data_IF_719314467210
#
_entry.id   IF_719314467210
#
_cell.length_a   1.000
_cell.length_b   1.000
_cell.length_c   1.000
_cell.angle_alpha   90.00
_cell.angle_beta   90.00
_cell.angle_gamma   90.00
#
_symmetry.space_group_name_H-M   'P 1'
#
loop_
_entity.id
_entity.type
_entity.pdbx_description
1 polymer ?
#
# COMPACT_ATOMS: atom_id res chain seq x y z
N UNK A 1 -4.93 -20.41 -3.67
CA UNK A 1 -5.61 -19.53 -2.37
C UNK A 1 -4.63 -19.07 -0.92
N UNK A 2 -4.77 -20.31 -0.27
CA UNK A 2 -3.92 -20.30 0.80
C UNK A 2 -2.48 -19.65 1.56
N UNK A 3 -1.74 -19.93 0.04
CA UNK A 3 -0.03 -19.31 0.40
C UNK A 3 -0.48 -17.28 -0.28
N UNK A 4 -1.20 -17.62 -0.91
CA UNK A 4 -1.68 -16.66 -1.86
C UNK A 4 -2.42 -15.31 -0.45
N UNK A 5 -2.74 -15.87 0.02
CA UNK A 5 -3.57 -15.28 1.79
C UNK A 5 -2.52 -14.83 3.25
N UNK A 6 -1.55 -16.18 3.00
CA UNK A 6 -0.31 -15.99 3.93
C UNK A 6 0.48 -14.86 3.66
N UNK A 7 0.49 -15.17 2.46
CA UNK A 7 1.66 -14.04 1.45
C UNK A 7 1.38 -12.44 1.85
N UNK A 8 -0.39 -11.74 1.25
CA UNK A 8 -0.90 -11.04 1.42
C UNK A 8 -0.92 -10.77 3.40
N UNK A 9 -1.58 -11.39 4.29
CA UNK A 9 -1.05 -10.93 5.81
C UNK A 9 0.20 -10.68 6.27
N UNK A 10 1.44 -11.35 6.02
CA UNK A 10 2.50 -11.14 5.97
C UNK A 10 2.84 -9.73 6.00
N UNK A 11 2.50 -9.62 4.35
CA UNK A 11 3.14 -8.23 3.83
C UNK A 11 2.71 -7.35 4.87
N UNK A 12 1.25 -7.10 5.14
CA UNK A 12 0.54 -6.09 5.67
C UNK A 12 1.50 -5.81 7.34
N UNK A 13 2.10 -6.96 7.79
CA UNK A 13 2.94 -7.38 8.92
C UNK A 13 4.45 -6.34 8.44
N UNK A 14 5.08 -6.57 7.33
CA UNK A 14 6.58 -6.37 7.15
C UNK A 14 6.24 -4.83 6.76
N UNK A 15 5.21 -4.46 6.35
CA UNK A 15 4.74 -2.97 5.81
C UNK A 15 4.49 -1.96 7.17
N UNK A 16 4.14 -2.42 8.12
CA UNK A 16 4.23 -1.61 9.10
C UNK A 16 5.38 -1.80 10.25
N UNK A 17 6.49 -2.93 9.97
CA UNK A 17 7.63 -3.19 10.96
C UNK A 17 9.14 -2.71 9.88
N UNK A 18 8.89 -2.92 8.72
CA UNK A 18 10.00 -2.10 7.85
C UNK A 18 11.10 -3.20 7.84
N UNK A 19 12.57 -2.15 8.56
CA UNK A 19 13.77 -2.64 9.27
C UNK A 19 13.53 -3.78 10.32
N UNK A 20 12.73 -3.88 11.34
CA UNK A 20 12.37 -4.92 12.38
C UNK A 20 12.63 -6.25 11.98
N UNK A 21 11.80 -6.60 10.54
CA UNK A 21 11.30 -7.32 9.97
C UNK A 21 10.27 -8.29 10.74
N UNK A 22 9.53 -9.63 10.86
CA UNK A 22 8.74 -10.25 11.27
C UNK A 22 9.32 -11.72 10.95
N UNK A 23 8.91 -12.91 12.26
CA UNK A 23 8.46 -13.77 12.21
C UNK A 23 7.63 -14.13 10.67
N UNK A 24 8.19 -15.65 10.00
CA UNK A 24 7.68 -16.22 9.43
C UNK A 24 6.70 -17.27 9.50
N UNK A 25 7.74 -18.06 10.53
CA UNK A 25 7.11 -20.08 11.37
C UNK A 25 5.85 -19.21 11.56
N UNK A 26 4.86 -18.74 11.35
CA UNK A 26 3.44 -18.28 12.06
C UNK A 26 2.74 -19.28 12.20
N UNK A 27 2.85 -20.82 12.15
CA UNK A 27 2.15 -21.89 12.00
C UNK A 27 2.85 -23.28 13.32
N UNK A 28 4.08 -22.72 13.72
CA UNK A 28 4.46 -23.74 14.92
C UNK A 28 3.27 -23.74 16.31
N UNK A 29 3.55 -25.38 16.63
CA UNK A 29 3.04 -25.55 17.51
C UNK A 29 3.28 -24.79 18.71
N UNK A 30 1.78 -24.63 19.61
CA UNK A 30 1.56 -23.91 20.82
C UNK A 30 2.66 -24.04 21.93
N UNK A 31 3.31 -25.52 22.03
CA UNK A 31 4.19 -26.06 23.27
C UNK A 31 5.51 -25.35 22.81
N UNK A 32 5.86 -25.08 21.11
CA UNK A 32 7.13 -24.51 20.77
C UNK A 32 7.07 -23.21 21.41
N UNK A 33 8.46 -22.60 21.08
CA UNK A 33 9.27 -21.45 21.34
C UNK A 33 8.42 -20.31 20.28
N UNK A 34 8.09 -19.09 20.42
CA UNK A 34 7.59 -18.08 18.82
C UNK A 34 8.82 -18.23 17.96
N UNK A 35 8.67 -18.34 17.15
CA UNK A 35 9.21 -17.81 15.89
C UNK A 35 10.14 -16.64 16.00
N UNK A 36 11.55 -17.05 15.49
CA UNK A 36 12.85 -16.37 15.29
C UNK A 36 11.99 -15.05 14.97
N UNK A 37 12.63 -14.01 14.87
CA UNK A 37 12.88 -12.45 13.81
C UNK A 37 13.46 -12.83 12.77
N UNK A 38 13.07 -12.49 11.60
CA UNK A 38 13.76 -12.38 10.42
C UNK A 38 14.24 -10.83 9.97
N UNK A 39 15.26 -10.83 8.89
CA UNK A 39 14.96 -9.25 8.45
C UNK A 39 14.22 -9.18 7.58
N UNK A 40 13.73 -7.89 7.43
CA UNK A 40 12.72 -7.33 6.56
C UNK A 40 12.78 -8.13 4.94
N UNK A 41 14.06 -8.14 4.23
CA UNK A 41 14.27 -8.44 3.07
C UNK A 41 13.94 -10.52 2.94
N UNK A 42 14.34 -10.76 4.39
CA UNK A 42 14.07 -12.29 4.23
C UNK A 42 12.20 -12.23 4.45
N UNK A 43 11.89 -11.84 4.91
CA UNK A 43 10.22 -11.65 4.80
C UNK A 43 9.61 -11.80 3.71
N UNK A 44 10.12 -10.28 3.28
CA UNK A 44 9.73 -10.23 1.53
C UNK A 44 9.97 -11.68 0.35
N UNK A 45 11.39 -11.61 0.96
CA UNK A 45 11.52 -13.50 -0.28
C UNK A 45 10.95 -14.42 0.30
N UNK A 46 10.39 -14.99 1.77
CA UNK A 46 9.60 -15.84 2.01
C UNK A 46 7.75 -15.49 1.32
N UNK A 47 8.35 -14.35 1.39
CA UNK A 47 6.40 -13.87 0.93
C UNK A 47 6.15 -14.35 -0.66
N UNK A 48 7.35 -13.67 -1.28
CA UNK A 48 7.31 -14.19 -3.05
C UNK A 48 7.21 -15.58 -2.97
N UNK A 49 8.50 -16.55 -1.90
CA UNK A 49 8.23 -18.08 -2.12
C UNK A 49 7.13 -18.64 -1.97
N UNK A 50 5.72 -18.11 -1.12
CA UNK A 50 4.69 -18.26 -0.85
C UNK A 50 3.57 -17.71 -2.54
N UNK A 51 3.82 -16.82 -2.88
CA UNK A 51 3.24 -16.63 -3.88
C UNK A 51 3.43 -17.38 -5.08
N UNK A 52 4.68 -17.77 -5.63
CA UNK A 52 5.67 -18.82 -6.52
C UNK A 52 5.12 -20.31 -6.34
N UNK A 53 5.07 -20.66 -5.54
CA UNK A 53 4.55 -21.87 -5.19
C UNK A 53 3.06 -21.86 -5.35
N UNK A 54 1.89 -20.78 -5.04
CA UNK A 54 0.57 -20.57 -5.27
C UNK A 54 0.52 -20.25 -6.70
N UNK A 55 1.61 -19.86 -7.63
CA UNK A 55 1.50 -19.92 -8.74
C UNK A 55 1.66 -21.00 -9.59
N UNK A 56 2.32 -21.85 -8.96
CA UNK A 56 2.68 -23.43 -9.47
C UNK A 56 1.24 -24.05 -9.65
N UNK A 57 0.65 -24.08 -8.08
CA UNK A 57 -0.41 -25.02 -7.87
C UNK A 57 -1.82 -24.45 -9.06
N UNK A 58 -1.67 -23.01 -8.83
CA UNK A 58 -3.40 -22.36 -10.01
C UNK A 58 -2.91 -22.40 -11.27
N UNK A 59 -1.36 -22.56 -11.98
CA UNK A 59 -1.93 -22.83 -13.15
C UNK A 59 -1.80 -24.36 -13.84
N UNK A 60 -1.49 -25.30 -12.07
CA UNK A 60 -2.04 -27.09 -12.62
C UNK A 60 -3.72 -26.63 -12.60
N UNK A 61 -4.06 -25.96 -11.46
CA UNK A 61 -5.70 -26.34 -11.35
C UNK A 61 -6.36 -25.65 -12.64
N UNK A 62 -5.77 -24.67 -13.42
CA UNK A 62 -6.64 -24.62 -14.65
C UNK A 62 -7.53 -23.36 -14.96
N UNK A 63 -8.69 -23.33 -15.47
CA UNK A 63 -9.30 -22.44 -15.39
C UNK A 63 -11.08 -22.90 -14.68
N UNK A 64 -11.33 -24.15 -14.33
CA UNK A 64 -12.57 -24.23 -13.55
C UNK A 64 -12.75 -23.37 -12.51
N UNK A 65 -13.85 -23.22 -12.10
CA UNK A 65 -14.24 -22.30 -10.90
C UNK A 65 -14.02 -22.74 -9.77
N UNK A 66 -13.60 -22.38 -9.07
CA UNK A 66 -13.61 -22.80 -7.51
C UNK A 66 -14.40 -23.66 -6.59
N UNK A 67 -14.90 -24.99 -6.17
CA UNK A 67 -15.98 -25.10 -5.80
C UNK A 67 -16.15 -24.41 -4.70
N UNK A 68 -16.00 -23.27 -4.25
CA UNK A 68 -16.50 -22.96 -3.14
C UNK A 68 -16.92 -21.35 -3.21
N UNK A 69 -17.62 -20.75 -2.12
CA UNK A 69 -17.69 -19.22 -2.90
C UNK A 69 -17.06 -17.94 -2.38
N UNK A 70 -16.63 -17.12 -3.65
CA UNK A 70 -15.42 -16.06 -3.26
C UNK A 70 -16.03 -14.61 -3.38
N UNK A 71 -15.61 -14.25 -2.14
CA UNK A 71 -16.28 -12.66 -1.91
C UNK A 71 -16.61 -12.08 -2.86
N UNK A 72 -17.17 -10.81 -2.99
CA UNK A 72 -17.60 -10.28 -4.17
C UNK A 72 -16.59 -9.12 -4.53
N UNK A 73 -15.44 -8.58 -3.61
CA UNK A 73 -14.43 -7.77 -3.96
C UNK A 73 -13.07 -8.87 -4.74
N UNK A 74 -13.36 -10.30 -4.94
CA UNK A 74 -12.96 -10.86 -5.70
C UNK A 74 -13.44 -11.57 -7.16
N UNK A 75 -14.87 -11.58 -7.19
CA UNK A 75 -15.58 -11.85 -8.20
C UNK A 75 -15.05 -12.12 -9.73
N UNK A 76 -14.01 -11.05 -9.54
CA UNK A 76 -13.13 -11.38 -11.23
C UNK A 76 -12.08 -12.07 -11.07
N UNK A 77 -11.88 -13.10 -9.60
CA UNK A 77 -10.67 -13.51 -9.52
C UNK A 77 -11.30 -15.23 -9.14
N UNK A 78 -12.58 -15.34 -9.60
CA UNK A 78 -13.11 -16.43 -8.95
C UNK A 78 -12.85 -17.78 -9.88
N UNK A 79 -11.89 -17.88 -10.67
CA UNK A 79 -11.37 -19.33 -11.35
C UNK A 79 -9.49 -19.28 -11.28
N UNK A 80 -8.84 -20.22 -10.91
CA UNK A 80 -7.43 -20.32 -10.68
C UNK A 80 -6.62 -19.46 -11.68
N UNK A 81 -6.78 -19.44 -12.85
CA UNK A 81 -6.26 -18.90 -13.94
C UNK A 81 -6.70 -17.34 -13.49
N UNK A 82 -7.68 -16.60 -13.01
CA UNK A 82 -8.33 -15.22 -13.03
C UNK A 82 -7.57 -15.11 -11.46
N UNK A 83 -7.90 -15.95 -10.04
CA UNK A 83 -6.86 -15.84 -9.47
C UNK A 83 -5.25 -15.62 -9.89
N UNK A 84 -4.66 -16.59 -10.58
CA UNK A 84 -3.52 -16.49 -11.20
C UNK A 84 -2.94 -14.62 -10.73
N UNK A 85 -3.97 -14.08 -11.76
CA UNK A 85 -3.66 -12.68 -11.84
C UNK A 85 -3.09 -11.52 -10.41
N UNK A 86 -4.38 -12.08 -9.69
CA UNK A 86 -4.63 -11.19 -7.97
C UNK A 86 -2.93 -12.17 -7.37
N UNK A 87 -2.82 -12.89 -7.37
CA UNK A 87 -1.30 -13.51 -7.09
C UNK A 87 0.01 -13.00 -7.86
N UNK A 88 -0.03 -12.66 -8.75
CA UNK A 88 1.12 -12.01 -9.81
C UNK A 88 0.64 -10.54 -9.35
N UNK A 89 -0.41 -9.57 -9.19
CA UNK A 89 -0.21 -8.25 -9.08
C UNK A 89 0.44 -8.36 -7.22
N UNK A 90 0.07 -9.01 -6.24
CA UNK A 90 0.89 -8.77 -5.17
C UNK A 90 2.38 -9.56 -4.88
N UNK A 91 3.00 -10.71 -6.04
CA UNK A 91 4.33 -10.77 -6.30
C UNK A 91 4.99 -9.13 -6.87
N UNK A 92 4.50 -8.81 -8.02
CA UNK A 92 4.96 -7.29 -8.60
C UNK A 92 5.15 -6.75 -7.61
N UNK A 93 4.02 -6.28 -6.80
CA UNK A 93 4.10 -5.03 -5.17
C UNK A 93 4.98 -5.49 -4.68
N UNK A 94 5.24 -6.83 -3.84
CA UNK A 94 6.24 -7.42 -3.44
C UNK A 94 7.67 -7.15 -3.38
N UNK A 95 7.86 -7.30 -4.54
CA UNK A 95 9.34 -7.24 -5.23
C UNK A 95 9.89 -6.16 -5.28
N UNK A 96 8.63 -4.99 -6.17
CA UNK A 96 8.90 -3.19 -5.80
C UNK A 96 8.90 -2.60 -4.47
N UNK A 97 8.92 -3.56 -3.16
CA UNK A 97 8.73 -2.82 -1.84
C UNK A 97 10.14 -3.56 -1.31
N UNK A 98 10.08 -4.43 -1.80
CA UNK A 98 11.90 -5.46 -1.42
C UNK A 98 12.98 -4.79 -2.09
N UNK A 99 13.08 -4.28 -3.01
CA UNK A 99 14.02 -3.81 -3.45
C UNK A 99 14.25 -2.14 -3.13
N UNK A 100 13.63 -1.73 -2.23
CA UNK A 100 13.82 -0.46 -1.64
C UNK A 100 14.04 -1.24 0.35
N UNK A 101 13.82 -1.82 0.59
CA UNK A 101 14.47 -2.70 1.53
C UNK A 101 15.33 -2.62 1.91
N UNK A 102 16.05 -2.33 3.64
CA UNK A 102 17.11 -2.93 3.87
C UNK A 102 18.00 -3.66 3.75
N UNK A 103 19.12 -3.93 2.33
CA UNK A 103 19.77 -4.86 2.02
C UNK A 103 19.16 -5.90 0.71
N UNK A 104 17.72 -4.96 0.36
CA UNK A 104 17.02 -5.90 -0.41
C UNK A 104 17.79 -6.42 -1.65
N UNK A 105 16.64 -8.05 -2.12
CA UNK A 105 17.31 -8.10 -3.40
C UNK A 105 18.91 -8.95 -3.19
N UNK A 106 19.49 -9.69 -1.58
CA UNK A 106 20.78 -8.85 -1.93
C UNK A 106 21.51 -8.06 -1.89
N UNK A 107 21.31 -7.01 -1.76
CA UNK A 107 21.90 -5.68 -2.02
C UNK A 107 21.68 -5.41 -3.65
N UNK A 108 20.88 -5.74 -4.42
CA UNK A 108 20.66 -5.47 -6.15
C UNK A 108 19.39 -5.07 -6.07
N UNK A 109 18.90 -3.83 -6.23
CA UNK A 109 17.46 -3.34 -5.94
C UNK A 109 17.24 -3.92 -7.59
N UNK A 110 17.79 -3.76 -8.28
CA UNK A 110 17.33 -3.85 -9.77
C UNK A 110 16.93 -4.97 -10.36
N UNK A 111 17.50 -6.39 -9.42
CA UNK A 111 17.00 -7.47 -9.43
C UNK A 111 15.37 -7.72 -9.59
N UNK A 112 15.14 -7.19 -8.55
CA UNK A 112 13.75 -7.13 -7.61
C UNK A 112 12.96 -6.34 -8.92
N UNK A 113 13.42 -4.95 -9.41
CA UNK A 113 12.28 -5.14 -10.42
C UNK A 113 12.30 -4.94 -11.34
N UNK A 114 13.24 -6.01 -12.31
CA UNK A 114 13.14 -6.66 -13.19
C UNK A 114 12.40 -8.23 -13.12
N UNK A 115 11.99 -8.19 -11.68
CA UNK A 115 11.18 -9.76 -11.43
C UNK A 115 9.72 -9.37 -11.27
N UNK A 116 9.65 -7.98 -10.61
CA UNK A 116 8.55 -6.91 -10.65
C UNK A 116 8.24 -6.73 -12.28
N UNK A 117 8.37 -6.41 -13.14
CA UNK A 117 8.10 -6.29 -14.58
C UNK A 117 7.71 -7.53 -15.01
N UNK A 118 8.38 -8.69 -15.08
CA UNK A 118 7.84 -10.00 -14.91
C UNK A 118 6.50 -10.67 -14.51
N UNK A 119 6.71 -9.84 -13.37
CA UNK A 119 5.28 -10.46 -12.55
C UNK A 119 3.96 -9.38 -13.34
N UNK A 120 4.03 -7.97 -13.25
CA UNK A 120 3.41 -7.43 -13.64
C UNK A 120 2.72 -7.69 -15.53
N UNK A 121 3.67 -8.47 -16.24
CA UNK A 121 3.36 -8.77 -17.49
C UNK A 121 2.44 -10.40 -17.48
N UNK A 122 2.03 -10.55 -15.55
CA UNK A 122 1.32 -11.92 -15.93
C UNK A 122 -0.25 -11.29 -14.72
N UNK A 123 -0.25 -10.06 -14.76
CA UNK A 123 -1.60 -9.24 -14.15
C UNK A 123 -3.14 -9.09 -14.69
N UNK A 124 -3.35 -8.66 -13.95
CA UNK A 124 -4.92 -7.55 -14.77
C UNK A 124 -4.75 -6.55 -15.38
N UNK A 125 -3.26 -5.94 -15.64
CA UNK A 125 -2.86 -4.58 -15.81
C UNK A 125 -3.43 -3.94 -17.02
N UNK A 126 -4.20 -3.05 -16.61
CA UNK A 126 -4.48 -2.58 -17.81
C UNK A 126 -4.08 -1.22 -18.05
N UNK A 127 -3.79 -0.27 -19.45
CA UNK A 127 -3.69 0.87 -20.12
C UNK A 127 -4.82 1.69 -20.23
N UNK A 128 -6.17 1.31 -19.99
CA UNK A 128 -7.32 2.02 -20.29
C UNK A 128 -7.42 2.77 -18.98
N UNK A 129 -8.26 3.90 -18.96
CA UNK A 129 -8.35 4.78 -17.68
C UNK A 129 -9.69 3.68 -17.09
N UNK A 130 -10.86 3.49 -18.10
CA UNK A 130 -11.71 2.30 -17.64
C UNK A 130 -11.64 1.70 -16.53
N UNK A 131 -10.15 1.22 -16.66
CA UNK A 131 -9.98 0.37 -15.32
C UNK A 131 -9.44 0.20 -14.05
N UNK A 132 -9.30 1.60 -14.25
CA UNK A 132 -7.86 1.94 -13.32
C UNK A 132 -8.77 1.81 -11.81
N UNK A 133 -10.02 1.39 -11.41
CA UNK A 133 -10.31 1.14 -10.68
C UNK A 133 -10.79 -0.60 -10.52
N UNK A 134 -10.54 -1.06 -11.47
CA UNK A 134 -10.40 -2.47 -11.17
C UNK A 134 -9.36 -3.51 -10.60
N UNK A 135 -9.45 -4.11 -9.79
CA UNK A 135 -8.81 -5.01 -8.89
C UNK A 135 -8.87 -5.81 -8.07
N UNK A 136 -8.70 -6.35 -6.99
CA UNK A 136 -8.83 -6.81 -5.68
C UNK A 136 -8.91 -5.80 -4.38
N UNK A 137 -10.27 -6.60 -4.00
CA UNK A 137 -11.13 -5.52 -2.62
C UNK A 137 -11.53 -6.55 -1.67
N UNK A 138 -10.71 -5.78 -0.26
CA UNK A 138 -11.66 -6.15 0.91
C UNK A 138 -13.20 -5.83 0.42
N UNK A 139 -13.70 -6.50 1.36
CA UNK A 139 -15.33 -6.95 1.48
C UNK A 139 -15.72 -6.59 3.01
N UNK A 140 -17.06 -5.64 2.77
CA UNK A 140 -17.44 -4.59 4.00
C UNK A 140 -18.70 -4.57 3.95
N UNK A 141 -19.56 -4.89 5.14
CA UNK A 141 -21.13 -4.61 5.04
C UNK A 141 -21.89 -4.08 6.59
N UNK A 142 -22.79 -3.99 6.38
CA UNK A 142 -23.99 -3.39 7.58
C UNK A 142 -24.70 -4.80 7.57
N UNK A 143 -24.40 -5.61 7.70
CA UNK A 143 -25.49 -6.65 7.44
C UNK A 143 -25.20 -7.76 9.15
N UNK A 144 -26.04 -7.96 9.65
CA UNK A 144 -25.68 -8.81 11.13
C UNK A 144 -24.64 -9.66 11.05
N UNK A 145 -23.40 -9.54 12.04
CA UNK A 145 -22.73 -10.50 11.99
C UNK A 145 -21.30 -10.33 10.72
N UNK A 146 -21.64 -9.06 10.41
CA UNK A 146 -20.47 -8.90 8.94
C UNK A 146 -19.47 -7.47 9.67
N UNK A 147 -18.20 -7.61 8.90
CA UNK A 147 -17.75 -6.20 9.38
C UNK A 147 -18.01 -4.96 8.80
N UNK A 148 -18.18 -4.11 9.49
CA UNK A 148 -17.60 -2.59 8.75
C UNK A 148 -16.66 -1.86 8.53
N UNK A 149 -16.62 -0.87 7.21
CA UNK A 149 -15.60 0.02 6.97
C UNK A 149 -15.31 0.73 7.80
N UNK A 150 -14.50 0.71 9.26
CA UNK A 150 -14.58 2.00 10.36
C UNK A 150 -14.08 2.87 9.46
N UNK A 151 -13.06 3.06 7.90
CA UNK A 151 -12.63 4.15 7.70
C UNK A 151 -13.22 5.21 6.87
N UNK A 152 -14.45 4.59 6.81
CA UNK A 152 -15.66 5.47 6.11
C UNK A 152 -16.48 6.28 7.10
N UNK A 153 -16.07 7.31 7.00
CA UNK A 153 -16.36 8.27 8.59
C UNK A 153 -17.22 9.11 8.07
N UNK A 154 -18.49 10.00 8.14
CA UNK A 154 -19.28 11.03 7.92
C UNK A 154 -18.64 12.24 8.02
N UNK A 155 -18.82 12.93 7.47
CA UNK A 155 -18.32 14.79 7.65
C UNK A 155 -18.29 15.35 9.20
N UNK A 156 -19.46 15.22 9.88
CA UNK A 156 -19.32 15.34 11.40
C UNK A 156 -19.08 14.07 12.25
N UNK A 157 -18.27 13.05 11.87
CA UNK A 157 -17.21 12.08 12.63
C UNK A 157 -16.04 13.12 13.23
N UNK A 158 -15.72 12.08 13.92
CA UNK A 158 -14.54 12.54 15.23
C UNK A 158 -13.21 11.96 15.14
N UNK A 159 -13.00 10.83 14.34
CA UNK A 159 -11.99 10.21 14.18
C UNK A 159 -10.72 10.71 13.17
N UNK A 160 -11.73 10.37 11.90
CA UNK A 160 -10.56 10.96 10.70
C UNK A 160 -10.37 11.96 10.24
N UNK A 161 -9.46 12.83 10.31
CA UNK A 161 -9.38 14.02 9.78
C UNK A 161 -7.81 14.25 8.25
N UNK A 162 -8.39 14.70 7.36
CA UNK A 162 -7.12 14.44 6.66
C UNK A 162 -6.44 15.83 6.66
N UNK A 163 -4.85 15.64 6.20
CA UNK A 163 -3.83 17.65 6.64
C UNK A 163 -4.36 18.47 5.51
N UNK A 164 -4.44 19.49 5.98
CA UNK A 164 -4.77 20.40 4.68
C UNK A 164 -3.72 20.16 3.95
N UNK A 165 -2.54 20.06 4.18
CA UNK A 165 -1.70 19.72 3.19
C UNK A 165 -1.79 18.94 1.95
N UNK A 166 -2.80 18.57 1.91
CA UNK A 166 -3.74 17.48 1.36
C UNK A 166 -3.84 18.01 -0.16
N UNK A 167 -4.58 19.87 0.31
CA UNK A 167 -5.38 20.38 -0.65
C UNK A 167 -4.17 21.40 -1.20
N UNK A 168 -3.11 21.75 0.37
CA UNK A 168 -2.18 23.03 -0.18
C UNK A 168 -1.33 22.28 -1.26
N UNK A 169 -0.51 21.21 -1.30
CA UNK A 169 0.13 20.77 -2.11
C UNK A 169 0.06 20.02 -3.26
N UNK A 170 -1.57 19.95 -3.64
CA UNK A 170 -1.92 19.67 -4.85
C UNK A 170 -1.65 20.31 -6.20
N UNK A 171 -1.28 20.06 -7.18
CA UNK A 171 -0.97 20.37 -8.57
C UNK A 171 -2.97 21.02 -8.87
N UNK A 172 -2.25 22.19 -9.96
CA UNK A 172 -3.07 22.82 -10.56
C UNK A 172 -3.43 22.07 -11.50
N UNK A 173 -5.01 22.10 -12.03
CA UNK A 173 -5.19 21.69 -13.46
C UNK A 173 -4.99 22.78 -14.61
N UNK A 174 -5.52 22.02 -15.75
CA UNK A 174 -5.26 23.50 -16.70
C UNK A 174 -6.07 24.92 -16.74
N UNK A 175 -7.32 24.40 -16.32
CA UNK A 175 -8.16 25.21 -15.60
C UNK A 175 -8.12 26.09 -14.34
N UNK A 176 -6.81 26.09 -13.85
CA UNK A 176 -6.70 26.17 -12.84
C UNK A 176 -7.55 25.83 -11.36
N UNK A 177 -8.03 24.94 -11.42
CA UNK A 177 -8.43 23.86 -10.56
C UNK A 177 -7.64 23.26 -9.65
N UNK A 178 -7.90 22.35 -8.25
CA UNK A 178 -6.80 21.94 -8.09
C UNK A 178 -6.86 20.24 -8.19
N UNK A 179 -6.26 19.38 -8.41
CA UNK A 179 -5.96 18.07 -8.66
C UNK A 179 -7.34 17.27 -8.27
N UNK A 180 -7.91 16.58 -9.47
CA UNK A 180 -9.12 15.87 -9.61
C UNK A 180 -9.43 15.27 -8.17
N UNK A 181 -8.62 14.40 -7.93
CA UNK A 181 -8.31 13.42 -6.90
C UNK A 181 -8.36 14.12 -5.52
N UNK A 182 -8.18 15.25 -5.58
CA UNK A 182 -8.21 15.78 -4.04
C UNK A 182 -9.92 16.48 -4.24
N UNK A 183 -10.31 16.80 -5.21
CA UNK A 183 -11.60 17.11 -5.46
C UNK A 183 -12.76 16.41 -4.90
N UNK A 184 -12.15 15.30 -4.74
CA UNK A 184 -13.40 13.87 -5.38
C UNK A 184 -13.07 13.21 -4.15
N UNK A 185 -12.10 13.32 -3.07
CA UNK A 185 -11.57 12.50 -2.21
C UNK A 185 -12.07 13.22 -0.70
N UNK A 186 -11.81 14.21 -0.54
CA UNK A 186 -11.36 14.83 0.35
C UNK A 186 -12.57 15.93 0.47
N UNK A 187 -12.81 16.77 1.53
CA UNK A 187 -14.50 17.60 1.40
C UNK A 187 -14.25 18.55 2.92
N UNK A 188 -14.63 19.46 3.37
CA UNK A 188 -14.74 20.18 4.34
C UNK A 188 -15.45 19.68 5.57
N UNK A 189 -14.77 19.28 6.73
CA UNK A 189 -14.83 19.15 8.21
C UNK A 189 -16.23 19.66 8.90
N UNK A 190 -17.52 19.34 9.18
CA UNK A 190 -18.40 19.63 9.85
C UNK A 190 -18.10 19.70 11.90
N UNK A 191 -17.09 19.28 11.81
CA UNK A 191 -16.95 19.29 13.45
C UNK A 191 -15.47 19.45 13.57
N UNK A 192 -14.74 20.02 14.82
CA UNK A 192 -13.43 20.24 15.17
C UNK A 192 -12.95 19.08 15.44
N UNK A 193 -11.92 18.87 15.19
CA UNK A 193 -10.98 17.51 15.89
C UNK A 193 -10.85 18.48 17.01
N UNK A 194 -10.56 16.96 17.39
CA UNK A 194 -10.24 16.88 19.18
C UNK A 194 -9.24 15.60 19.33
N UNK A 195 -8.41 15.87 20.25
CA UNK A 195 -7.17 15.14 20.96
C UNK A 195 -7.11 15.31 22.26
N UNK A 196 -7.77 14.75 23.33
CA UNK A 196 -7.40 14.25 24.38
C UNK A 196 -8.48 15.61 24.93
N UNK A 197 -9.23 16.18 24.29
CA UNK A 197 -10.45 16.56 24.73
C UNK A 197 -9.61 18.44 24.11
N UNK A 198 -9.19 18.71 23.34
CA UNK A 198 -7.81 19.56 22.86
C UNK A 198 -8.70 19.67 21.79
N UNK A 199 -8.66 20.93 20.96
CA UNK A 199 -9.27 21.18 19.94
C UNK A 199 -8.00 21.10 18.83
N UNK A 200 -7.77 20.48 18.15
CA UNK A 200 -6.68 20.60 16.81
C UNK A 200 -7.24 21.09 15.50
N UNK A 201 -5.98 21.79 14.69
CA UNK A 201 -6.83 21.92 13.75
C UNK A 201 -7.04 20.47 12.44
N UNK A 202 -8.06 20.25 12.09
CA UNK A 202 -8.83 19.48 11.50
C UNK A 202 -9.97 19.91 10.86
N UNK A 203 -9.63 20.56 9.69
CA UNK A 203 -10.97 21.48 9.13
C UNK A 203 -11.38 20.16 7.04
N UNK A 204 -10.71 18.67 7.73
CA UNK A 204 -10.95 17.90 6.19
C UNK A 204 -11.64 17.13 6.12
N UNK A 205 -12.18 16.01 5.52
CA UNK A 205 -12.18 15.04 6.16
C UNK A 205 -11.38 13.88 4.36
N UNK A 206 -11.40 12.40 4.89
CA UNK A 206 -11.38 11.81 3.91
C UNK A 206 -12.85 11.21 3.52
N UNK A 207 -13.31 11.62 2.23
CA UNK A 207 -14.40 10.53 1.26
C UNK A 207 -14.36 9.82 0.52
N UNK A 208 -12.97 9.22 0.26
CA UNK A 208 -12.83 8.05 -0.29
C UNK A 208 -13.86 7.07 -0.12
N UNK A 209 -14.15 6.58 0.94
CA UNK A 209 -15.24 5.46 1.22
C UNK A 209 -16.97 5.93 1.18
N UNK A 210 -16.80 7.39 0.66
CA UNK A 210 -18.32 7.79 0.05
C UNK A 210 -18.94 7.26 -0.93
N UNK A 211 -20.21 6.82 -0.42
CA UNK A 211 -21.18 6.57 -2.00
C UNK A 211 -22.52 7.32 -1.82
N UNK A 212 -22.65 8.19 -3.06
CA UNK A 212 -23.73 8.81 -3.09
C UNK A 212 -23.74 9.98 -2.14
N UNK A 213 -22.38 10.57 -2.04
CA UNK A 213 -21.90 11.95 -1.29
C UNK A 213 -22.28 11.72 0.15
N UNK A 214 -22.02 10.46 0.77
CA UNK A 214 -22.84 10.11 1.87
C UNK A 214 -21.82 9.13 2.44
N UNK A 215 -21.17 9.08 3.81
CA UNK A 215 -20.43 7.80 4.20
C UNK A 215 -21.16 6.63 4.24
N UNK A 216 -20.13 5.66 3.58
CA UNK A 216 -20.91 4.35 3.20
C UNK A 216 -19.46 2.91 4.13
N UNK A 217 -20.70 2.76 5.27
CA UNK A 217 -19.94 1.43 5.86
C UNK A 217 -19.66 0.35 5.66
N UNK A 218 -20.26 0.22 4.39
CA UNK A 218 -20.37 -1.46 3.47
C UNK A 218 -19.14 -1.12 2.10
N UNK A 219 -18.69 0.06 2.12
CA UNK A 219 -17.67 0.63 1.13
C UNK A 219 -16.70 -0.43 1.05
N UNK A 220 -15.91 -1.14 -0.43
CA UNK A 220 -14.88 -1.93 -0.10
C UNK A 220 -13.60 -0.98 -0.04
N UNK A 221 -12.47 -1.75 0.18
CA UNK A 221 -11.19 -1.39 0.66
C UNK A 221 -10.49 -1.97 -0.52
N UNK A 222 -9.19 -1.05 -1.43
CA UNK A 222 -8.85 -1.98 -2.43
C UNK A 222 -7.83 -2.61 -1.43
N UNK A 223 -7.20 -3.93 -1.84
CA UNK A 223 -6.06 -5.01 -1.46
C UNK A 223 -4.98 -4.29 -2.43
N UNK A 224 -5.10 -4.16 -3.66
CA UNK A 224 -4.28 -3.59 -5.03
C UNK A 224 -5.73 -3.16 -6.48
N UNK A 225 -5.19 -2.45 -7.42
CA UNK A 225 -5.77 -1.97 -8.18
C UNK A 225 -5.03 -2.05 -9.24
N UNK A 226 -6.19 -1.97 -10.52
CA UNK A 226 -5.23 -1.47 -11.80
C UNK A 226 -4.09 -0.20 -11.64
N UNK A 227 -4.58 1.07 -11.14
CA UNK A 227 -4.10 2.36 -11.09
C UNK A 227 -2.72 2.30 -10.40
N UNK A 228 -2.29 1.09 -9.45
CA UNK A 228 -1.71 1.05 -8.52
C UNK A 228 -0.53 -0.04 -9.17
N UNK A 229 -1.01 -0.66 -10.21
CA UNK A 229 -0.07 -1.28 -10.90
C UNK A 229 0.48 -0.67 -11.98
N UNK A 230 0.16 -0.09 -12.29
CA UNK A 230 0.11 1.35 -13.29
C UNK A 230 1.87 2.27 -12.54
N UNK A 231 1.68 2.58 -11.63
CA UNK A 231 2.41 3.39 -10.78
C UNK A 231 3.32 2.39 -9.97
N UNK A 232 3.66 1.12 -9.80
CA UNK A 232 4.67 0.81 -9.74
C UNK A 232 5.34 -0.28 -10.89
N UNK A 233 4.40 -0.64 -12.26
CA UNK A 233 5.20 -0.76 -13.42
C UNK A 233 6.24 0.70 -13.50
N UNK A 234 5.72 2.06 -13.34
CA UNK A 234 6.43 3.32 -13.65
C UNK A 234 7.82 3.01 -12.93
N UNK A 235 7.61 2.75 -11.45
CA UNK A 235 8.65 2.76 -10.77
C UNK A 235 9.81 1.87 -11.11
N UNK A 236 9.82 0.35 -11.49
CA UNK A 236 9.59 -0.57 -12.11
C UNK A 236 10.79 -0.70 -12.94
N UNK A 237 9.89 -0.18 -14.29
CA UNK A 237 10.96 0.51 -15.64
C UNK A 237 11.81 1.91 -15.27
N UNK A 238 11.52 2.34 -14.37
CA UNK A 238 12.49 3.61 -13.87
C UNK A 238 14.19 2.64 -13.31
N UNK A 239 13.96 2.30 -12.25
CA UNK A 239 15.09 1.10 -11.62
C UNK A 239 15.33 0.06 -12.20
N UNK A 240 14.95 -0.85 -12.69
CA UNK A 240 15.12 -2.29 -13.29
C UNK A 240 16.89 -1.80 -13.86
N UNK A 241 17.21 -3.14 -13.73
CA UNK A 241 18.65 -3.55 -15.19
C UNK A 241 18.50 -3.17 -16.16
N UNK A 242 17.41 -3.33 -16.77
CA UNK A 242 17.80 -2.81 -18.24
C UNK A 242 16.70 -1.50 -18.33
N UNK A 243 16.64 -0.38 -17.75
CA UNK A 243 15.34 1.07 -17.21
C UNK A 243 14.88 1.14 -18.85
N UNK A 244 13.39 1.23 -19.15
CA UNK A 244 12.92 1.74 -19.64
C UNK A 244 12.12 3.63 -19.53
N UNK A 245 13.30 4.17 -18.82
CA UNK A 245 12.94 5.26 -18.77
C UNK A 245 11.20 5.91 -19.65
N UNK A 246 11.14 5.72 -20.83
CA UNK A 246 10.40 6.51 -21.75
C UNK A 246 9.02 5.54 -21.49
N UNK A 247 8.57 3.98 -21.14
CA UNK A 247 7.35 3.27 -20.75
C UNK A 247 7.25 4.02 -19.05
N UNK A 248 8.05 4.30 -17.89
CA UNK A 248 8.16 4.89 -16.74
C UNK A 248 7.35 6.46 -16.65
N UNK A 249 7.77 6.79 -17.80
CA UNK A 249 7.08 8.23 -17.74
C UNK A 249 5.90 8.34 -18.44
N UNK A 250 5.32 7.31 -19.80
CA UNK A 250 4.21 7.27 -20.10
C UNK A 250 3.05 7.01 -19.47
N UNK A 251 3.58 5.56 -18.58
CA UNK A 251 2.67 4.74 -17.05
C UNK A 251 2.60 6.65 -16.10
N UNK A 252 3.45 6.96 -15.66
CA UNK A 252 3.24 8.45 -15.32
C UNK A 252 2.04 9.05 -15.20
N UNK A 253 2.39 9.50 -16.83
CA UNK A 253 1.51 10.72 -17.16
C UNK A 253 0.34 10.33 -17.47
N UNK A 254 0.38 8.48 -17.97
CA UNK A 254 -1.22 8.07 -17.96
C UNK A 254 -2.28 8.12 -16.84
N UNK A 255 -1.71 7.96 -15.44
CA UNK A 255 -2.25 8.48 -14.16
C UNK A 255 -2.64 9.81 -13.69
N UNK A 256 -1.92 10.48 -13.79
CA UNK A 256 -1.96 12.12 -13.47
C UNK A 256 -2.48 12.69 -14.70
N UNK A 257 -2.91 12.41 -16.19
CA UNK A 257 -3.69 13.18 -16.91
C UNK A 257 -5.00 12.21 -16.91
N UNK A 258 -5.01 11.05 -16.49
CA UNK A 258 -6.60 10.82 -15.70
C UNK A 258 -7.64 10.95 -15.32
N UNK A 259 -6.33 10.59 -14.16
CA UNK A 259 -7.22 10.58 -12.58
C UNK A 259 -6.73 12.30 -11.97
N UNK A 260 -5.89 12.63 -12.43
CA UNK A 260 -5.74 13.95 -11.92
C UNK A 260 -6.30 14.77 -12.60
N UNK A 261 -6.16 14.62 -13.82
CA UNK A 261 -6.71 16.20 -15.02
C UNK A 261 -5.57 16.76 -15.27
N UNK A 262 -4.46 16.80 -14.80
CA UNK A 262 -3.46 17.47 -15.13
C UNK A 262 -2.65 17.39 -15.92
N UNK A 263 -1.89 18.31 -16.50
CA UNK A 263 -0.90 18.71 -17.74
C UNK A 263 0.43 17.25 -16.93
N UNK A 264 0.94 16.58 -18.07
CA UNK A 264 2.33 16.15 -18.02
C UNK A 264 3.18 16.48 -16.93
N UNK A 265 3.64 15.34 -16.73
CA UNK A 265 5.35 15.82 -15.85
C UNK A 265 6.29 16.08 -16.76
N UNK A 266 6.99 17.13 -16.18
CA UNK A 266 7.98 18.09 -16.52
C UNK A 266 9.31 16.68 -16.68
N UNK A 267 8.93 15.73 -16.07
CA UNK A 267 10.28 14.65 -15.85
C UNK A 267 10.94 14.30 -17.29
N UNK A 268 11.66 13.94 -17.57
CA UNK A 268 12.41 13.23 -19.18
C UNK A 268 13.13 11.99 -18.56
N UNK A 269 13.47 11.04 -19.64
CA UNK A 269 14.12 10.04 -19.55
C UNK A 269 15.60 10.43 -19.23
N UNK A 270 16.12 11.91 -19.61
CA UNK A 270 17.16 12.18 -18.47
C UNK A 270 17.72 13.15 -17.53
N UNK A 271 15.87 13.22 -16.92
CA UNK A 271 16.05 13.70 -15.48
C UNK A 271 16.82 12.52 -13.90
N UNK A 272 17.22 13.18 -12.93
CA UNK A 272 17.35 12.54 -12.20
C UNK A 272 16.38 11.82 -11.60
N UNK A 273 17.07 10.77 -10.85
CA UNK A 273 16.16 9.83 -10.34
C UNK A 273 15.75 10.46 -8.84
N UNK A 274 15.98 11.10 -7.91
CA UNK A 274 15.31 12.10 -7.17
C UNK A 274 13.79 12.76 -8.32
N UNK A 275 14.10 13.55 -9.31
CA UNK A 275 13.13 13.89 -9.74
C UNK A 275 11.83 13.01 -10.08
N UNK A 276 12.14 11.86 -11.15
CA UNK A 276 11.31 10.94 -10.53
C UNK A 276 10.66 10.65 -9.85
N UNK A 277 11.26 10.14 -8.75
CA UNK A 277 10.88 9.60 -6.96
C UNK A 277 9.50 10.98 -6.60
N UNK A 278 10.12 12.19 -7.19
CA UNK A 278 9.19 12.99 -6.31
C UNK A 278 8.11 13.23 -7.57
N UNK A 279 8.15 12.78 -8.43
CA UNK A 279 6.83 12.47 -9.39
C UNK A 279 5.95 11.29 -9.17
N UNK A 280 6.82 10.39 -9.42
CA UNK A 280 5.96 9.01 -8.78
C UNK A 280 5.35 9.12 -7.24
N UNK A 281 5.75 9.50 -6.34
CA UNK A 281 5.41 10.04 -4.90
C UNK A 281 4.03 10.81 -5.06
N UNK A 282 4.72 11.90 -5.82
CA UNK A 282 2.79 12.88 -6.07
C UNK A 282 1.85 11.61 -6.77
N UNK A 283 2.16 11.22 -7.55
CA UNK A 283 0.61 10.24 -8.35
C UNK A 283 0.33 9.30 -7.19
N UNK A 284 1.40 8.34 -6.81
CA UNK A 284 0.62 7.73 -5.64
C UNK A 284 0.09 7.78 -4.31
N UNK A 285 0.74 9.52 -4.06
CA UNK A 285 0.09 9.96 -3.02
C UNK A 285 -1.57 10.33 -3.13
N UNK A 286 -1.84 10.62 -4.61
CA UNK A 286 -3.40 10.93 -4.81
C UNK A 286 -4.36 9.73 -5.13
N UNK A 287 -3.70 9.28 -5.78
CA UNK A 287 -4.01 7.97 -6.67
C UNK A 287 -4.74 7.02 -5.08
N UNK A 288 -3.69 6.85 -4.32
CA UNK A 288 -3.87 5.85 -3.66
C UNK A 288 -4.01 6.33 -1.78
N UNK A 289 -4.89 7.97 -1.98
CA UNK A 289 -5.27 8.91 -0.82
C UNK A 289 -6.02 7.83 0.21
N UNK A 290 -5.93 7.95 1.75
CA UNK A 290 -6.32 6.76 2.61
C UNK A 290 -6.78 5.44 1.96
N UNK A 291 -5.54 5.16 1.28
CA UNK A 291 -5.40 3.65 1.17
C UNK A 291 -4.31 2.90 1.89
N UNK A 292 -4.61 1.74 2.52
CA UNK A 292 -3.52 0.68 2.79
C UNK A 292 -2.55 1.75 3.34
N UNK A 293 -2.31 2.95 4.18
CA UNK A 293 -1.08 3.76 4.50
C UNK A 293 0.27 4.07 3.26
N UNK A 294 -0.45 3.78 2.28
CA UNK A 294 0.45 3.95 1.16
C UNK A 294 1.68 4.96 1.24
N UNK A 295 1.05 6.46 1.51
CA UNK A 295 1.99 7.43 1.68
C UNK A 295 3.17 7.41 2.56
N UNK A 296 2.53 6.31 3.83
CA UNK A 296 3.74 6.64 4.83
C UNK A 296 4.63 5.39 4.58
N UNK A 297 3.93 4.38 3.61
CA UNK A 297 5.33 3.87 3.68
C UNK A 297 6.11 3.86 2.76
N UNK A 298 5.45 4.65 1.50
CA UNK A 298 6.43 5.48 0.32
C UNK A 298 7.61 6.37 0.39
N UNK A 299 7.09 7.46 1.76
CA UNK A 299 7.86 8.19 2.41
C UNK A 299 8.96 7.30 3.23
N UNK A 300 8.74 6.67 3.96
CA UNK A 300 9.73 5.70 4.81
C UNK A 300 10.65 4.96 3.61
N UNK A 301 10.09 4.43 2.44
CA UNK A 301 11.00 3.55 1.66
C UNK A 301 12.25 4.30 0.78
N UNK A 302 11.43 6.10 0.38
CA UNK A 302 12.79 6.85 0.28
C UNK A 302 13.18 7.97 1.02
N UNK A 303 13.17 7.29 2.28
CA UNK A 303 13.90 8.33 3.38
C UNK A 303 12.76 10.21 3.53
N UNK A 304 11.96 9.88 3.08
CA UNK A 304 11.18 10.97 3.13
C UNK A 304 9.85 11.83 4.09
N UNK A 305 9.85 10.66 5.28
CA UNK A 305 9.21 10.56 6.61
C UNK A 305 8.71 12.36 7.52
N UNK A 306 9.86 12.99 6.95
CA UNK A 306 10.60 14.37 7.45
C UNK A 306 9.53 14.95 6.57
N UNK A 307 9.23 14.86 5.75
CA UNK A 307 7.71 15.47 5.01
C UNK A 307 6.70 15.34 5.23
N UNK A 308 6.25 14.76 5.76
CA UNK A 308 5.29 14.12 6.31
C UNK A 308 4.80 15.09 7.84
N UNK A 309 3.93 16.07 7.27
CA UNK A 309 3.51 16.82 8.34
C UNK A 309 2.84 16.41 9.81
N UNK A 310 3.29 16.67 10.60
CA UNK A 310 2.63 15.85 11.79
C UNK A 310 1.26 16.69 12.26
N UNK A 311 0.29 16.14 12.47
CA UNK A 311 -0.87 16.59 13.21
C UNK A 311 -0.79 17.70 14.35
N UNK A 312 -0.12 17.38 14.90
CA UNK A 312 -0.05 18.82 16.34
C UNK A 312 1.27 18.54 16.05
N UNK A 313 1.73 20.26 16.28
CA UNK A 313 3.30 20.82 16.58
C UNK A 313 3.98 20.23 17.77
N UNK A 314 5.29 19.55 17.53
CA UNK A 314 6.29 18.69 18.20
C UNK A 314 5.16 17.38 18.33
N UNK A 315 4.71 16.82 17.19
CA UNK A 315 4.85 15.43 17.10
C UNK A 315 5.65 15.19 15.75
N UNK A 316 5.67 13.76 15.98
CA UNK A 316 6.65 13.56 14.92
C UNK A 316 5.03 12.02 14.33
N UNK A 317 6.33 11.20 13.24
CA UNK A 317 5.28 10.56 11.78
C UNK A 317 6.28 9.05 12.51
N UNK A 318 6.05 8.13 12.95
CA UNK A 318 6.50 7.13 13.28
C UNK A 318 7.26 6.44 12.04
N UNK A 319 8.64 5.72 12.13
CA UNK A 319 9.09 5.06 11.06
C UNK A 319 8.47 3.72 10.72
N UNK A 320 8.30 3.04 11.88
CA UNK A 320 7.67 1.84 12.09
C UNK A 320 6.69 1.92 13.19
N UNK A 321 5.56 0.81 13.16
CA UNK A 321 5.15 0.47 14.02
C UNK A 321 5.43 -0.11 15.25
N UNK A 322 5.03 0.07 16.43
CA UNK A 322 5.50 -0.59 17.87
C UNK A 322 5.27 -2.10 18.07
N UNK A 323 5.93 -3.24 18.61
CA UNK A 323 5.46 -4.45 18.85
C UNK A 323 4.85 -3.96 19.72
N UNK A 324 3.30 -4.90 19.80
CA UNK A 324 2.33 -4.88 20.98
C UNK A 324 2.82 -5.65 22.26
N UNK A 325 2.71 -5.34 23.34
CA UNK A 325 3.45 -5.76 24.49
C UNK A 325 3.42 -7.35 24.80
N UNK A 326 2.19 -7.67 24.38
CA UNK A 326 2.11 -8.93 24.47
C UNK A 326 3.02 -9.94 23.90
N UNK A 327 3.71 -9.85 22.72
CA UNK A 327 4.50 -10.04 22.37
C UNK A 327 6.26 -10.11 22.61
N UNK A 328 6.21 -9.01 23.33
CA UNK A 328 7.58 -8.88 23.95
C UNK A 328 7.29 -9.87 25.28
N UNK A 329 6.10 -9.82 26.19
CA UNK A 329 6.09 -11.07 26.86
C UNK A 329 6.36 -12.62 27.22
N UNK A 330 5.10 -12.52 25.71
CA UNK A 330 5.56 -13.88 25.35
C UNK A 330 7.55 -14.49 25.41
N UNK A 331 7.91 -13.25 24.34
CA UNK A 331 8.95 -13.92 24.14
C UNK A 331 9.92 -13.59 25.39
N UNK A 332 9.69 -13.25 26.95
CA UNK A 332 10.30 -13.09 27.75
C UNK A 332 11.71 -12.04 27.42
N UNK A 333 11.48 -10.65 26.57
CA UNK A 333 12.00 -9.81 26.19
C UNK A 333 11.63 -8.71 26.68
N UNK A 334 12.46 -7.77 27.23
CA UNK A 334 12.62 -6.41 27.95
C UNK A 334 12.36 -5.28 27.01
N UNK A 335 11.32 -4.82 26.84
CA UNK A 335 11.14 -3.98 25.75
C UNK A 335 12.15 -2.91 25.68
N UNK A 336 12.61 -2.58 24.41
CA UNK A 336 14.20 -1.47 23.77
C UNK A 336 13.03 0.05 23.21
N UNK A 337 13.97 0.68 23.27
CA UNK A 337 13.03 2.20 22.14
C UNK A 337 14.28 2.61 21.36
N UNK A 338 13.68 2.61 20.10
CA UNK A 338 14.41 2.87 18.87
C UNK A 338 13.70 4.39 18.29
N UNK A 339 14.54 4.98 18.87
CA UNK A 339 13.57 6.57 18.62
C UNK A 339 12.69 7.26 19.65
N UNK A 340 11.73 7.35 19.78
CA UNK A 340 10.53 7.38 20.17
C UNK A 340 9.67 5.79 20.34
N UNK A 341 9.92 4.77 19.43
CA UNK A 341 9.21 3.36 19.36
C UNK A 341 9.57 2.34 20.54
N UNK A 342 8.48 1.76 21.45
CA UNK A 342 9.31 0.67 22.21
C UNK A 342 8.91 -0.75 21.30
N UNK A 343 9.68 -1.39 21.23
CA UNK A 343 10.09 -2.24 20.83
C UNK A 343 10.70 -3.50 21.55
N UNK A 344 10.33 -4.61 21.51
CA UNK A 344 11.03 -6.05 22.15
C UNK A 344 11.74 -6.62 21.15
N UNK A 345 11.93 -6.56 19.82
CA UNK A 345 12.69 -6.77 18.69
C UNK A 345 14.47 -7.08 19.52
N UNK A 346 14.80 -7.73 18.98
CA UNK A 346 16.64 -7.82 19.02
C UNK A 346 16.67 -7.05 18.05
N UNK A 347 17.63 -5.88 17.89
CA UNK A 347 17.85 -5.19 16.86
C UNK A 347 18.94 -5.88 16.21
N UNK A 348 18.99 -6.97 15.67
CA UNK A 348 20.37 -7.40 15.22
C UNK A 348 19.51 -9.33 15.17
N UNK A 349 19.22 -9.90 13.96
CA UNK A 349 19.36 -11.16 13.79
C UNK A 349 21.23 -11.40 13.91
#
# INVERSE_FOLDING_TARGET
MANTYKALALRYVVETRAQLGAPVEVDRAIEQAPAPWVTEDSVYGYIIGLLNSAQADLTVAGSTAFPFRIPPGLADFATPTAFLKFNRALAAKANVLRATALNGCGGNPASCYTAALSDLGQTFLSTAPADFQSGAYLDFSTDPGDQTNDLSEPLDGSTWFALTSNIADADAQANGSKDQRVLTKIDTAEVVQRLGGIAIPGELKFTVYFSNGAADAGHPIPIIKDEELLLLRAEANWFSSIPNKGQAITDLNLVRQNSGLLLPTTVTPASSDAAFVTALLYERRYSLLWEQGARWIDARRFGLLATIPAAVTGGNVPEVMPVPAPECDARNLKPKTIGDIITCTPLNP
#
